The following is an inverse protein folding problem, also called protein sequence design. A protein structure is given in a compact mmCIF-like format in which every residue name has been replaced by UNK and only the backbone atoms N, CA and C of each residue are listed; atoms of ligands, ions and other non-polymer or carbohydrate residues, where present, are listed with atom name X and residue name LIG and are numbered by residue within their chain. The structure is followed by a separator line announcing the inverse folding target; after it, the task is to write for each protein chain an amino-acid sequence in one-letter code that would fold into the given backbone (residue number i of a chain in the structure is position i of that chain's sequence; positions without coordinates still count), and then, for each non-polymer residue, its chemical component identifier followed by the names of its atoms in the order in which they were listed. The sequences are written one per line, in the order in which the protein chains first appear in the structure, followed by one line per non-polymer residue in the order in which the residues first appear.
data_IF_850443473218
#
_entry.id   IF_850443473218
#
_cell.length_a   1.000
_cell.length_b   1.000
_cell.length_c   1.000
_cell.angle_alpha   90.00
_cell.angle_beta   90.00
_cell.angle_gamma   90.00
#
_symmetry.space_group_name_H-M   'P 1'
#
loop_
_entity.id
_entity.type
_entity.pdbx_description
1 polymer ?
#
# COMPACT_ATOMS: atom_id res chain seq x y z
N UNK A 1 1.43 -7.27 0.10
CA UNK A 1 1.66 -8.88 -0.04
C UNK A 1 0.94 -9.58 -1.33
N UNK A 2 -0.16 -9.50 -1.31
CA UNK A 2 -0.31 -9.72 -3.17
C UNK A 2 0.68 -10.20 -3.88
N UNK A 3 1.29 -8.87 -4.04
CA UNK A 3 2.19 -9.03 -4.84
C UNK A 3 3.64 -9.66 -4.97
N UNK A 4 3.99 -9.90 -3.20
CA UNK A 4 4.92 -10.50 -3.68
C UNK A 4 4.68 -11.77 -3.25
N UNK A 5 3.67 -12.55 -2.65
CA UNK A 5 3.11 -13.82 -3.31
C UNK A 5 3.21 -14.15 -4.63
N UNK A 6 2.51 -13.47 -5.18
CA UNK A 6 2.43 -13.42 -7.18
C UNK A 6 4.21 -14.19 -7.01
N UNK A 7 5.18 -12.86 -6.84
CA UNK A 7 6.34 -13.05 -7.44
C UNK A 7 6.89 -14.62 -6.99
N UNK A 8 7.24 -14.99 -5.71
CA UNK A 8 7.57 -16.00 -5.30
C UNK A 8 6.78 -17.53 -5.63
N UNK A 9 5.62 -16.86 -5.91
CA UNK A 9 4.84 -18.76 -5.70
C UNK A 9 4.43 -19.15 -7.47
N UNK A 10 4.26 -17.73 -8.27
CA UNK A 10 3.35 -17.46 -9.25
C UNK A 10 1.46 -17.47 -9.24
N UNK A 11 1.48 -17.90 -8.22
CA UNK A 11 -0.30 -17.26 -8.03
C UNK A 11 -0.61 -16.14 -7.65
N UNK A 12 -1.51 -15.30 -8.28
CA UNK A 12 -2.02 -13.89 -7.80
C UNK A 12 -3.00 -14.59 -6.81
N UNK A 13 -3.29 -13.90 -5.42
CA UNK A 13 -4.15 -14.40 -4.88
C UNK A 13 -4.65 -13.11 -4.02
N UNK A 14 -5.82 -12.94 -3.93
CA UNK A 14 -6.73 -11.89 -3.45
C UNK A 14 -6.61 -12.08 -1.88
N UNK A 15 -5.77 -11.33 -1.19
CA UNK A 15 -5.78 -11.32 0.37
C UNK A 15 -7.18 -10.56 1.71
N UNK A 16 -7.42 -10.95 2.80
CA UNK A 16 -8.29 -10.44 3.43
C UNK A 16 -7.91 -8.85 3.69
N UNK A 17 -8.09 -8.17 3.48
CA UNK A 17 -8.31 -6.98 4.28
C UNK A 17 -8.78 -6.86 5.57
N UNK A 18 -9.73 -7.56 5.40
CA UNK A 18 -11.38 -7.38 6.56
C UNK A 18 -10.09 -8.45 8.27
N UNK A 19 -9.36 -9.24 8.14
CA UNK A 19 -8.55 -9.85 8.75
C UNK A 19 -7.81 -8.72 9.60
N UNK A 20 -7.30 -7.88 8.95
CA UNK A 20 -6.08 -7.12 9.38
C UNK A 20 -7.01 -5.80 10.21
N UNK A 21 -8.34 -5.81 10.05
CA UNK A 21 -9.01 -4.60 10.07
C UNK A 21 -9.87 -5.07 11.65
N UNK A 22 -10.49 -6.36 12.08
CA UNK A 22 -11.24 -6.89 13.29
C UNK A 22 -9.82 -7.85 14.34
N UNK A 23 -8.10 -8.34 13.30
CA UNK A 23 -7.95 -8.84 14.38
C UNK A 23 -6.33 -8.36 14.43
N UNK A 24 -5.89 -7.26 13.79
CA UNK A 24 -4.39 -6.28 13.89
C UNK A 24 -5.39 -5.06 14.85
N UNK A 25 -5.48 -5.45 16.30
CA UNK A 25 -5.97 -4.43 16.97
C UNK A 25 -5.19 -4.19 18.18
N UNK A 26 -4.16 -5.18 18.06
CA UNK A 26 -3.28 -4.68 19.23
C UNK A 26 -1.87 -4.07 19.01
N UNK A 27 -2.12 -3.01 18.72
CA UNK A 27 -1.00 -2.17 18.79
C UNK A 27 -1.10 -0.49 18.10
N UNK A 28 -0.36 -0.30 17.45
CA UNK A 28 -0.78 0.84 16.83
C UNK A 28 -2.20 1.04 15.81
N UNK A 29 -2.69 0.19 14.89
CA UNK A 29 -3.71 -0.84 14.20
C UNK A 29 -4.85 -0.70 15.05
N UNK A 30 -6.07 0.35 14.59
CA UNK A 30 -7.28 0.89 15.33
C UNK A 30 -8.45 0.35 14.51
N UNK A 31 -8.04 -0.51 13.56
CA UNK A 31 -9.46 -0.82 12.74
C UNK A 31 -9.85 0.19 11.81
N UNK A 32 -10.66 0.85 11.33
CA UNK A 32 -11.20 1.85 10.85
C UNK A 32 -10.88 3.34 11.40
N UNK A 33 -10.42 3.30 12.15
CA UNK A 33 -9.87 4.53 12.80
C UNK A 33 -8.21 4.89 12.44
N UNK A 34 -7.67 3.59 12.15
CA UNK A 34 -6.72 4.25 10.92
C UNK A 34 -5.48 3.09 11.73
N UNK A 35 -3.88 3.37 10.89
CA UNK A 35 -3.27 1.98 11.33
C UNK A 35 -1.88 2.38 10.16
N UNK A 36 -1.03 1.38 11.01
CA UNK A 36 0.25 1.43 9.97
C UNK A 36 0.67 -0.04 8.99
N UNK A 37 1.51 0.19 8.28
CA UNK A 37 0.93 -0.76 6.51
C UNK A 37 2.16 -2.12 7.82
N UNK A 38 3.51 -1.51 8.64
CA UNK A 38 4.57 -2.33 9.61
C UNK A 38 3.95 -3.03 10.65
N UNK A 39 2.98 -2.67 11.03
CA UNK A 39 2.29 -3.23 12.43
C UNK A 39 1.60 -4.59 11.40
N UNK A 40 0.64 -3.99 10.77
CA UNK A 40 -0.05 -4.87 10.15
C UNK A 40 1.10 -6.41 9.06
N UNK A 41 1.83 -6.30 8.43
CA UNK A 41 3.15 -6.60 8.24
C UNK A 41 3.54 -7.58 9.72
N UNK A 42 4.30 -7.26 10.83
CA UNK A 42 4.26 -7.61 12.35
C UNK A 42 3.52 -8.49 12.55
N UNK A 43 1.77 -8.25 12.38
CA UNK A 43 0.78 -9.27 12.70
C UNK A 43 0.63 -10.53 11.69
N UNK A 44 1.04 -10.21 10.47
CA UNK A 44 0.87 -11.54 9.42
C UNK A 44 1.92 -12.44 10.06
N UNK A 45 3.18 -11.97 10.46
CA UNK A 45 4.28 -12.48 10.07
C UNK A 45 4.01 -13.42 11.73
N UNK A 46 3.54 -12.50 12.86
CA UNK A 46 3.12 -13.29 14.29
C UNK A 46 2.11 -14.39 13.96
N UNK A 47 1.26 -14.43 13.07
CA UNK A 47 -0.10 -14.90 13.06
C UNK A 47 0.17 -16.34 11.97
N UNK A 48 1.33 -15.90 11.53
CA UNK A 48 1.83 -17.06 10.02
C UNK A 48 1.17 -17.34 9.14
N UNK A 49 0.27 -15.96 8.64
CA UNK A 49 -0.02 -16.13 7.55
C UNK A 49 -1.65 -15.04 7.51
N UNK A 50 -2.19 -15.06 6.45
CA UNK A 50 -3.35 -14.22 5.85
C UNK A 50 -3.96 -14.61 5.34
N UNK A 51 -5.58 -14.51 5.74
CA UNK A 51 -6.55 -15.46 4.91
C UNK A 51 -6.80 -15.11 3.59
N UNK A 52 -7.51 -15.23 2.65
CA UNK A 52 -7.79 -14.78 1.42
C UNK A 52 -9.09 -14.19 1.71
N UNK A 53 -9.34 -13.36 0.65
CA UNK A 53 -10.60 -12.42 0.89
C UNK A 53 -11.62 -13.24 0.34
N UNK A 54 -11.90 -14.11 -0.55
CA UNK A 54 -12.62 -15.35 -0.24
C UNK A 54 -13.17 -15.58 1.02
N UNK A 55 -12.06 -16.43 2.08
CA UNK A 55 -12.15 -16.89 3.17
C UNK A 55 -12.63 -15.65 4.28
N UNK A 56 -12.23 -14.77 4.24
CA UNK A 56 -12.53 -13.38 5.07
C UNK A 56 -12.94 -12.35 4.68
N UNK A 57 -14.38 -12.29 3.63
CA UNK A 57 -14.55 -11.00 2.88
C UNK A 57 -14.70 -9.57 3.53
N UNK A 58 -14.41 -8.64 3.09
CA UNK A 58 -14.61 -7.08 3.19
C UNK A 58 -16.07 -6.67 3.70
N UNK A 59 -16.41 -5.92 4.53
CA UNK A 59 -17.29 -5.80 5.63
C UNK A 59 -17.48 -3.90 5.44
N UNK A 60 -16.05 -3.25 5.23
CA UNK A 60 -16.14 -1.75 5.71
C UNK A 60 -16.65 -1.47 7.11
N UNK A 61 -16.37 -2.44 7.77
CA UNK A 61 -16.39 -1.65 9.41
C UNK A 61 -15.50 -2.80 10.33
N UNK A 62 -15.79 -2.84 11.92
CA UNK A 62 -15.22 -2.66 12.34
C UNK A 62 -15.94 -4.18 13.16
N UNK A 63 -15.11 -5.32 13.23
CA UNK A 63 -16.07 -6.24 14.10
C UNK A 63 -15.03 -7.33 15.13
N UNK A 64 -16.17 -8.22 15.04
CA UNK A 64 -14.85 -9.31 16.41
C UNK A 64 -13.81 -9.82 15.76
N UNK A 65 -12.89 -10.31 15.77
CA UNK A 65 -11.96 -11.53 15.13
C UNK A 65 -12.48 -12.48 15.07
N UNK A 66 -12.89 -12.64 13.44
CA UNK A 66 -13.19 -14.35 13.26
C UNK A 66 -11.57 -15.46 13.42
N UNK A 67 -11.62 -15.18 14.63
CA UNK A 67 -10.20 -16.63 14.88
C UNK A 67 -10.33 -17.61 13.61
N UNK A 68 -11.42 -18.76 13.32
CA UNK A 68 -11.56 -19.47 12.68
C UNK A 68 -11.26 -19.26 11.26
N UNK A 69 -11.84 -17.91 10.53
CA UNK A 69 -11.85 -17.93 9.44
C UNK A 69 -10.18 -17.01 9.34
N UNK A 70 -9.72 -16.22 9.99
CA UNK A 70 -8.28 -15.94 10.48
C UNK A 70 -7.21 -16.91 10.24
N UNK A 71 -7.40 -18.48 11.19
CA UNK A 71 -6.45 -19.02 10.99
C UNK A 71 -6.27 -19.98 9.46
N UNK A 72 -7.25 -19.96 8.46
CA UNK A 72 -7.13 -20.07 7.11
C UNK A 72 -6.32 -19.33 6.28
N UNK A 73 -5.15 -19.28 6.77
CA UNK A 73 -3.90 -18.77 5.95
C UNK A 73 -4.04 -18.98 4.21
N UNK A 74 -3.91 -18.38 3.53
CA UNK A 74 -3.65 -18.28 1.70
C UNK A 74 -2.53 -17.99 1.71
N UNK A 75 -1.37 -16.79 2.54
CA UNK A 75 -0.29 -16.28 1.88
C UNK A 75 0.42 -16.35 3.16
N UNK A 76 1.67 -16.36 3.26
CA UNK A 76 2.74 -16.00 4.55
C UNK A 76 4.17 -14.98 4.22
N UNK A 77 4.05 -14.16 4.68
CA UNK A 77 5.30 -13.71 5.05
C UNK A 77 6.80 -13.74 6.03
N UNK A 78 7.73 -14.08 5.56
CA UNK A 78 8.73 -13.89 6.70
C UNK A 78 9.47 -13.12 7.20
N UNK A 79 9.03 -12.00 7.17
CA UNK A 79 8.78 -10.42 7.57
C UNK A 79 8.59 -9.08 6.79
N UNK A 80 9.26 -8.23 6.97
CA UNK A 80 8.92 -7.04 6.10
C UNK A 80 10.06 -6.26 6.51
N UNK A 81 10.50 -4.75 5.41
CA UNK A 81 11.79 -4.17 5.70
C UNK A 81 10.79 -2.79 5.43
N UNK A 82 11.87 -1.54 5.75
CA UNK A 82 11.43 -0.47 5.31
C UNK A 82 12.78 0.14 4.45
N UNK A 83 11.95 1.15 3.72
CA UNK A 83 13.14 1.86 2.72
C UNK A 83 13.44 3.01 3.57
N UNK A 84 14.43 2.93 2.96
CA UNK A 84 15.38 4.28 3.45
C UNK A 84 14.89 5.70 3.54
N UNK A 85 13.96 6.17 4.62
CA UNK A 85 13.40 7.58 4.42
C UNK A 85 13.85 8.79 3.59
N UNK A 86 13.12 9.56 2.72
CA UNK A 86 13.52 10.38 2.33
C UNK A 86 14.24 9.78 1.17
N UNK A 87 14.34 8.91 0.10
CA UNK A 87 15.19 8.44 -1.13
C UNK A 87 14.05 7.41 -1.88
N UNK A 88 13.20 8.32 -2.66
CA UNK A 88 12.68 8.14 -4.29
C UNK A 88 13.68 7.14 -4.90
N UNK A 89 15.04 7.62 -4.86
CA UNK A 89 16.23 6.62 -5.41
C UNK A 89 15.94 5.05 -4.78
N UNK A 90 16.23 4.45 -3.20
CA UNK A 90 15.82 3.65 -2.77
C UNK A 90 14.40 2.82 -2.82
N UNK A 91 13.35 3.51 -3.12
CA UNK A 91 12.07 3.23 -3.54
C UNK A 91 12.31 2.75 -4.66
N UNK A 92 12.61 3.79 -5.85
CA UNK A 92 12.74 2.76 -6.79
C UNK A 92 13.44 1.39 -7.17
N UNK A 93 14.59 1.25 -6.31
CA UNK A 93 15.29 -0.08 -6.33
C UNK A 93 14.27 -0.65 -6.07
N UNK A 94 13.37 -0.88 -4.83
CA UNK A 94 12.64 -1.68 -4.52
C UNK A 94 11.20 -2.27 -5.69
N UNK A 95 10.44 -0.68 -5.77
CA UNK A 95 9.62 -0.65 -6.90
C UNK A 95 10.16 -1.91 -7.94
N UNK A 96 10.96 -1.52 -8.59
CA UNK A 96 11.25 -2.46 -9.26
C UNK A 96 11.12 -3.86 -9.50
N UNK A 97 10.80 -4.37 -7.80
CA UNK A 97 11.57 -5.68 -7.67
C UNK A 97 10.29 -6.29 -7.41
N UNK A 98 9.17 -5.75 -6.46
CA UNK A 98 8.08 -5.28 -6.14
C UNK A 98 6.97 -4.42 -6.01
N UNK A 99 5.19 -4.93 -5.89
CA UNK A 99 5.07 -3.65 -5.22
C UNK A 99 5.40 -3.11 -3.61
N UNK A 100 5.24 -2.01 -2.93
CA UNK A 100 5.31 -1.55 -2.48
C UNK A 100 4.40 -0.64 -1.41
N UNK A 101 4.07 -0.91 -0.11
CA UNK A 101 2.85 -0.27 0.74
C UNK A 101 3.85 1.32 0.86
N UNK A 102 2.87 2.30 0.98
CA UNK A 102 3.27 3.78 1.26
C UNK A 102 2.65 4.59 1.26
N UNK A 103 3.09 5.32 2.69
CA UNK A 103 2.05 6.74 3.02
C UNK A 103 2.45 8.07 1.55
N UNK A 104 1.30 8.53 2.02
CA UNK A 104 1.32 9.73 1.16
C UNK A 104 0.02 10.89 1.94
N UNK A 105 0.54 12.03 1.59
CA UNK A 105 -0.68 13.43 2.16
C UNK A 105 -1.66 13.51 0.57
N UNK A 106 -3.19 12.85 1.01
CA UNK A 106 -4.16 12.61 0.50
C UNK A 106 -5.23 13.60 0.64
N UNK A 107 -5.19 14.68 1.53
CA UNK A 107 -6.53 15.08 2.05
C UNK A 107 -6.51 16.60 1.12
N UNK A 108 -5.77 16.79 0.17
CA UNK A 108 -6.26 17.85 -0.28
C UNK A 108 -7.08 17.92 -1.45
N UNK A 109 -7.52 18.93 -2.31
CA UNK A 109 -8.26 19.05 -3.28
C UNK A 109 -7.78 18.29 -4.61
N UNK A 110 -6.59 18.72 -4.96
CA UNK A 110 -6.06 18.10 -5.89
C UNK A 110 -6.08 16.93 -6.33
N UNK A 111 -5.75 16.26 -5.09
CA UNK A 111 -5.75 14.67 -5.23
C UNK A 111 -7.25 13.79 -5.39
N UNK A 112 -8.18 14.77 -4.33
CA UNK A 112 -9.71 14.19 -4.57
C UNK A 112 -10.17 14.25 -5.68
N UNK A 113 -10.02 15.42 -6.39
CA UNK A 113 -10.26 15.40 -8.06
C UNK A 113 -9.72 14.93 -8.88
N UNK A 114 -8.31 13.97 -8.47
CA UNK A 114 -7.55 13.80 -9.90
C UNK A 114 -8.21 12.73 -10.54
N UNK A 115 -8.36 13.05 -11.91
CA UNK A 115 -8.80 12.05 -12.86
C UNK A 115 -8.36 11.27 -14.04
N UNK A 116 -6.79 12.04 -14.16
CA UNK A 116 -6.06 11.43 -15.12
C UNK A 116 -4.64 12.02 -15.39
N UNK A 117 -3.39 11.64 -16.35
CA UNK A 117 -2.63 12.76 -16.04
C UNK A 117 -1.37 12.16 -15.61
N UNK A 118 -0.11 12.75 -15.28
CA UNK A 118 1.00 12.83 -14.26
C UNK A 118 0.39 14.03 -13.43
N UNK A 119 0.14 13.77 -12.39
CA UNK A 119 -0.28 14.28 -10.65
C UNK A 119 0.70 15.21 -10.54
N UNK A 120 1.02 16.46 -10.74
CA UNK A 120 1.66 17.14 -10.12
C UNK A 120 1.21 18.58 -9.35
N UNK A 121 -0.30 18.28 -8.67
CA UNK A 121 -1.01 19.21 -8.13
C UNK A 121 -0.70 19.27 -6.46
N UNK A 122 -0.84 20.61 -5.93
CA UNK A 122 -1.00 20.76 -4.67
C UNK A 122 -0.73 19.76 -3.46
N UNK A 123 0.01 19.28 -2.97
CA UNK A 123 -0.31 18.61 -1.30
C UNK A 123 0.66 18.97 -0.42
N UNK A 124 0.84 18.57 0.73
CA UNK A 124 1.74 18.53 1.81
C UNK A 124 2.23 17.34 2.11
N UNK A 125 2.91 16.88 3.44
CA UNK A 125 3.23 15.68 3.72
C UNK A 125 3.20 15.23 5.33
N UNK A 126 1.85 15.91 5.85
CA UNK A 126 1.10 15.27 6.75
C UNK A 126 0.15 14.42 6.21
N UNK A 127 1.08 12.92 6.54
CA UNK A 127 0.65 11.72 5.74
C UNK A 127 -0.63 10.95 6.16
N UNK A 128 -1.57 10.94 5.57
CA UNK A 128 -2.90 10.51 6.15
C UNK A 128 -3.63 9.01 5.28
N UNK A 129 -2.80 9.10 3.98
CA UNK A 129 -3.02 7.72 3.05
C UNK A 129 -2.44 7.00 2.97
N UNK A 130 -2.94 5.68 3.31
CA UNK A 130 -1.47 4.47 2.61
C UNK A 130 -2.18 3.58 1.55
N UNK A 131 -1.53 3.51 0.51
CA UNK A 131 -1.69 3.39 -0.95
C UNK A 131 -0.40 2.26 -1.24
N UNK A 132 -0.50 1.70 -2.56
CA UNK A 132 0.73 0.94 -3.38
C UNK A 132 1.51 1.96 -4.86
N UNK A 133 2.27 1.92 -4.51
CA UNK A 133 3.65 1.96 -5.42
C UNK A 133 3.54 0.11 -6.41
N UNK A 134 2.97 0.20 -7.34
CA UNK A 134 3.38 -0.77 -8.03
C UNK A 134 3.87 -0.55 -9.31
N UNK A 135 4.33 0.49 -9.91
CA UNK A 135 5.84 0.86 -10.59
C UNK A 135 5.67 1.80 -11.00
N UNK A 136 6.63 2.25 -11.62
CA UNK A 136 7.27 3.73 -12.24
C UNK A 136 7.31 3.63 -13.74
N UNK A 137 7.46 4.92 -14.81
CA UNK A 137 7.94 5.13 -16.00
C UNK A 137 7.86 6.77 -16.29
N UNK A 138 8.18 6.70 -17.39
CA UNK A 138 8.29 8.11 -18.21
C UNK A 138 7.19 8.60 -19.17
N UNK A 139 6.12 9.32 -18.78
CA UNK A 139 5.26 10.26 -19.90
C UNK A 139 5.89 10.46 -21.57
N UNK A 140 5.16 10.16 -22.03
CA UNK A 140 5.33 10.89 -23.43
C UNK A 140 5.98 12.40 -23.51
N UNK A 141 5.90 12.58 -22.63
CA UNK A 141 6.49 14.72 -22.60
C UNK A 141 7.70 14.39 -21.81
N UNK A 142 7.77 13.16 -21.45
CA UNK A 142 9.54 13.34 -20.09
C UNK A 142 9.36 13.35 -19.16
N UNK A 143 7.62 13.57 -18.54
CA UNK A 143 7.68 13.43 -16.96
C UNK A 143 7.47 12.31 -16.67
N UNK A 144 9.16 12.10 -15.44
CA UNK A 144 8.93 10.82 -14.74
C UNK A 144 7.41 10.42 -13.46
N UNK A 145 7.32 9.58 -13.52
CA UNK A 145 5.86 9.28 -12.13
C UNK A 145 5.87 7.71 -12.03
N UNK A 146 5.58 7.79 -10.52
CA UNK A 146 5.18 6.90 -9.52
C UNK A 146 3.51 6.29 -10.48
N UNK A 147 3.87 5.19 -10.18
CA UNK A 147 1.92 4.16 -11.00
C UNK A 147 1.91 3.84 -9.04
N UNK A 148 0.76 4.28 -8.83
CA UNK A 148 0.24 4.13 -7.37
C UNK A 148 -0.87 3.95 -7.60
N UNK A 149 -1.29 2.41 -6.90
CA UNK A 149 -2.92 1.55 -6.55
C UNK A 149 -3.14 2.60 -5.23
N UNK A 150 -4.53 3.07 -5.72
CA UNK A 150 -5.31 3.74 -4.81
C UNK A 150 -6.34 2.72 -4.06
N UNK A 151 -7.51 2.97 -3.24
CA UNK A 151 -8.21 2.13 -2.75
C UNK A 151 -10.32 2.46 -2.64
N UNK A 152 -9.94 4.16 -3.59
CA UNK A 152 -10.84 4.75 -3.82
C UNK A 152 -12.07 4.32 -5.24
N UNK A 153 -12.52 3.29 -5.29
CA UNK A 153 -12.86 2.17 -6.47
C UNK A 153 -12.25 2.54 -7.64
N UNK A 154 -12.44 1.78 -8.61
CA UNK A 154 -12.31 2.15 -10.22
C UNK A 154 -12.27 3.52 -10.69
N UNK A 155 -13.94 4.11 -10.35
CA UNK A 155 -14.16 5.28 -10.74
C UNK A 155 -13.37 6.62 -10.93
N UNK A 156 -12.49 6.29 -9.42
CA UNK A 156 -11.57 7.45 -9.18
C UNK A 156 -10.34 7.20 -9.92
N UNK A 157 -9.45 8.50 -10.51
CA UNK A 157 -8.34 8.90 -10.78
C UNK A 157 -8.21 7.89 -12.30
N UNK A 158 -7.10 7.04 -13.04
CA UNK A 158 -7.21 6.51 -14.06
C UNK A 158 -7.36 4.97 -13.85
N UNK A 159 -8.65 4.36 -13.68
CA UNK A 159 -9.30 3.05 -12.88
C UNK A 159 -8.83 2.68 -11.83
N UNK A 160 -8.94 3.70 -10.60
CA UNK A 160 -8.05 3.18 -9.01
C UNK A 160 -6.69 3.49 -9.16
N UNK A 161 -6.43 4.14 -10.22
CA UNK A 161 -4.56 4.82 -10.48
C UNK A 161 -4.49 5.59 -10.40
N UNK A 162 -3.42 5.76 -9.88
CA UNK A 162 -2.60 7.79 -10.43
C UNK A 162 -1.42 7.61 -10.37
N UNK A 163 -0.54 8.86 -11.56
CA UNK A 163 0.68 8.87 -11.79
C UNK A 163 0.83 9.85 -10.95
N UNK A 164 1.76 9.53 -9.93
CA UNK A 164 2.17 10.90 -9.27
C UNK A 164 3.88 10.85 -9.72
N UNK A 165 3.85 13.03 -9.93
CA UNK A 165 4.97 13.20 -10.47
C UNK A 165 6.57 12.39 -9.62
N UNK A 166 7.74 11.87 -9.63
CA UNK A 166 8.90 11.27 -9.60
C UNK A 166 10.14 12.42 -9.88
N UNK A 167 10.72 12.51 -9.02
CA UNK A 167 11.80 13.32 -8.83
C UNK A 167 11.36 14.52 -8.43
N UNK A 168 11.15 15.07 -8.09
CA UNK A 168 10.87 16.06 -7.42
C UNK A 168 12.00 16.92 -6.59
N UNK A 169 11.71 17.82 -6.37
CA UNK A 169 13.32 18.92 -5.82
C UNK A 169 12.82 18.65 -3.78
N UNK A 170 11.75 18.07 -3.86
CA UNK A 170 11.44 17.50 -2.35
C UNK A 170 11.79 16.23 -1.67
N UNK A 171 12.97 15.74 -0.91
CA UNK A 171 13.44 15.10 -0.86
C UNK A 171 12.24 13.69 -0.14
N UNK A 172 11.24 13.79 0.76
CA UNK A 172 9.97 13.28 0.84
C UNK A 172 9.39 12.58 -0.08
N UNK A 173 9.77 13.19 -1.30
CA UNK A 173 8.95 13.53 -2.81
C UNK A 173 7.53 13.83 -2.91
N UNK A 174 6.49 13.86 -4.19
CA UNK A 174 5.47 14.14 -4.00
C UNK A 174 4.96 13.80 -3.23
N UNK A 175 3.91 14.44 -2.21
CA UNK A 175 3.01 14.47 -1.57
C UNK A 175 3.84 13.61 -0.40
N UNK A 176 4.87 13.32 -0.04
CA UNK A 176 5.65 12.41 1.03
C UNK A 176 6.00 10.95 0.32
N UNK A 177 5.17 10.48 -0.58
CA UNK A 177 5.71 9.43 -1.21
C UNK A 177 6.62 8.75 -0.77
N UNK A 178 7.82 8.64 -0.51
CA UNK A 178 9.14 8.29 -0.04
C UNK A 178 9.46 8.93 1.05
N UNK A 179 8.56 9.24 2.38
CA UNK A 179 8.81 9.50 4.10
C UNK A 179 8.46 8.17 4.35
N UNK A 180 7.32 7.62 4.07
CA UNK A 180 7.01 5.79 5.12
C UNK A 180 6.47 4.69 4.27
N UNK A 181 7.57 3.88 3.63
CA UNK A 181 7.05 2.83 3.00
C UNK A 181 7.58 2.05 3.40
N UNK A 182 7.33 0.62 3.26
CA UNK A 182 7.57 -0.83 3.79
C UNK A 182 7.09 -2.07 2.67
N UNK A 183 7.60 -3.02 2.54
CA UNK A 183 7.63 -4.00 2.13
C UNK A 183 7.85 -5.68 2.64
N UNK A 184 6.70 -6.39 2.45
CA UNK A 184 7.43 -7.97 2.74
C UNK A 184 7.90 -8.87 1.94
N UNK A 185 8.60 -9.06 3.09
CA UNK A 185 9.51 -10.52 2.33
C UNK A 185 8.95 -11.48 2.34
N UNK A 186 8.50 -12.48 1.09
CA UNK A 186 7.46 -13.61 0.78
C UNK A 186 8.87 -14.71 1.52
N UNK A 187 7.59 -15.59 2.22
CA UNK A 187 8.11 -16.94 2.79
C UNK A 187 8.42 -17.66 1.52
#
# INVERSE_FOLDING_TARGET
MEGATHLKTGKLISLSKQELVDCDTKGVDQGCEGGEMDDAFLFVQRNKGIASETTYPYTAADNTCNTKEEASHAAEISGHEDVPRNSEVALLKVVANQPIAIAIDAGGPDFQFYSSGVFTGQCGTDLDHGVTAVGYDVSDDGTKYWLVKNSWDSAWGENGYIRMQRDVSTKGGLCGIAMDASYPVAA
#
